data_IF_805912939566
#
_entry.id   IF_805912939566
#
_cell.length_a   1.000
_cell.length_b   1.000
_cell.length_c   1.000
_cell.angle_alpha   90.00
_cell.angle_beta   90.00
_cell.angle_gamma   90.00
#
_symmetry.space_group_name_H-M   'P 1'
#
loop_
_entity.id
_entity.type
_entity.pdbx_description
1 polymer ?
#
# COMPACT_ATOMS: atom_id res chain seq x y z
N UNK A 1 -20.24 7.32 -9.74
CA UNK A 1 -19.45 6.62 -8.58
C UNK A 1 -17.82 6.98 -9.38
N UNK A 2 -17.97 6.48 -10.68
CA UNK A 2 -16.59 6.57 -11.51
C UNK A 2 -16.04 8.10 -11.58
N UNK A 3 -17.17 9.32 -11.74
CA UNK A 3 -17.25 10.57 -11.82
C UNK A 3 -16.19 11.04 -10.55
N UNK A 4 -16.44 10.63 -9.34
CA UNK A 4 -16.03 11.15 -8.44
C UNK A 4 -14.78 11.05 -7.67
N UNK A 5 -14.71 9.25 -8.31
CA UNK A 5 -13.09 8.37 -7.73
C UNK A 5 -12.35 9.49 -9.07
N UNK A 6 -12.48 9.41 -10.69
CA UNK A 6 -11.96 10.11 -11.36
C UNK A 6 -11.34 11.50 -11.01
N UNK A 7 -12.15 12.27 -10.46
CA UNK A 7 -12.04 14.04 -9.64
C UNK A 7 -10.85 13.77 -8.63
N UNK A 8 -10.83 12.55 -8.01
CA UNK A 8 -9.95 12.60 -6.58
C UNK A 8 -8.46 12.57 -7.10
N UNK A 9 -8.72 11.65 -8.36
CA UNK A 9 -7.07 10.98 -8.39
C UNK A 9 -6.58 11.89 -9.38
N UNK A 10 -7.80 12.91 -9.86
CA UNK A 10 -6.70 13.64 -10.78
C UNK A 10 -6.57 15.03 -10.59
N UNK A 11 -6.95 15.30 -9.27
CA UNK A 11 -6.48 16.21 -8.34
C UNK A 11 -5.16 15.63 -7.22
N UNK A 12 -5.12 14.44 -7.23
CA UNK A 12 -3.85 14.27 -6.61
C UNK A 12 -2.84 13.53 -7.11
N UNK A 13 -3.17 13.41 -8.29
CA UNK A 13 -1.79 13.36 -9.68
C UNK A 13 -1.86 14.40 -10.29
N UNK A 14 -2.26 15.69 -10.14
CA UNK A 14 -1.51 17.13 -10.92
C UNK A 14 -2.63 16.99 -12.74
N UNK A 15 -3.55 16.17 -13.28
CA UNK A 15 -4.01 16.54 -14.31
C UNK A 15 -5.62 16.72 -14.52
N UNK A 16 -5.68 16.60 -16.16
CA UNK A 16 -7.49 17.02 -16.06
C UNK A 16 -7.94 15.16 -15.78
N UNK A 17 -9.11 15.04 -15.20
CA UNK A 17 -10.11 13.81 -15.52
C UNK A 17 -10.09 13.47 -16.41
N UNK A 18 -10.19 13.99 -17.71
CA UNK A 18 -10.52 13.62 -19.20
C UNK A 18 -9.34 12.76 -19.35
N UNK A 19 -7.53 13.06 -18.62
CA UNK A 19 -6.64 12.37 -19.09
C UNK A 19 -6.33 11.15 -18.47
N UNK A 20 -7.37 10.31 -17.65
CA UNK A 20 -7.27 9.15 -17.05
C UNK A 20 -7.80 8.57 -17.57
N UNK A 21 -7.55 7.67 -18.35
CA UNK A 21 -8.00 6.39 -19.15
C UNK A 21 -8.65 5.18 -18.42
N UNK A 22 -7.61 5.03 -17.43
CA UNK A 22 -8.48 3.61 -17.02
C UNK A 22 -8.00 3.49 -15.34
N UNK A 23 -8.29 3.07 -14.41
CA UNK A 23 -7.44 2.70 -13.19
C UNK A 23 -8.06 1.17 -12.63
N UNK A 24 -6.67 0.84 -11.88
CA UNK A 24 -7.09 -0.49 -10.73
C UNK A 24 -6.65 -0.07 -9.31
N UNK A 25 -8.21 0.27 -8.49
CA UNK A 25 -7.44 0.37 -7.21
C UNK A 25 -8.09 0.25 -6.20
N UNK A 26 -6.93 -0.53 -5.18
CA UNK A 26 -6.73 -1.14 -4.17
C UNK A 26 -7.05 -0.61 -3.23
N UNK A 27 -8.77 -0.58 -1.88
CA UNK A 27 -8.35 0.22 -0.86
C UNK A 27 -7.36 -0.71 0.00
N UNK A 28 -7.02 0.06 0.68
CA UNK A 28 -6.10 0.12 2.18
C UNK A 28 -6.41 0.64 3.32
N UNK A 29 -6.14 0.06 4.48
CA UNK A 29 -6.28 0.78 5.49
C UNK A 29 -5.24 1.80 6.06
N UNK A 30 -5.72 3.42 6.11
CA UNK A 30 -4.81 4.36 6.45
C UNK A 30 -4.25 4.40 7.77
N UNK A 31 -4.44 3.36 8.50
CA UNK A 31 -4.04 2.97 10.11
C UNK A 31 -2.30 2.83 9.65
N UNK A 32 -1.37 3.54 10.00
CA UNK A 32 -0.15 3.39 9.75
C UNK A 32 0.16 1.63 10.68
N UNK A 33 1.27 1.00 10.03
CA UNK A 33 1.85 -0.18 10.90
C UNK A 33 2.68 0.15 12.19
N UNK A 34 2.48 -0.68 13.27
CA UNK A 34 3.17 -0.32 14.43
C UNK A 34 3.62 -1.54 14.80
N UNK A 35 4.76 -1.56 15.83
CA UNK A 35 5.10 -2.23 16.85
C UNK A 35 4.21 -2.57 18.16
N UNK A 36 3.71 -3.91 18.14
CA UNK A 36 2.53 -3.84 19.32
C UNK A 36 2.99 -5.06 20.23
N UNK A 37 1.91 -5.70 21.09
CA UNK A 37 2.33 -6.75 22.27
C UNK A 37 2.75 -5.85 23.52
N UNK A 38 2.78 -6.59 24.66
CA UNK A 38 2.93 -5.55 25.45
C UNK A 38 4.54 -5.73 25.94
N UNK A 39 5.33 -7.18 25.35
CA UNK A 39 6.82 -6.60 25.38
C UNK A 39 7.01 -6.17 23.61
N UNK A 40 6.42 -5.74 23.25
CA UNK A 40 6.63 -5.41 21.75
C UNK A 40 7.02 -6.35 21.13
N UNK A 41 6.59 -7.79 20.91
CA UNK A 41 6.93 -8.70 20.42
C UNK A 41 6.06 -9.25 18.93
N UNK A 42 4.92 -8.11 18.53
CA UNK A 42 4.46 -8.53 17.38
C UNK A 42 4.84 -7.31 16.69
N UNK A 43 4.08 -7.49 14.78
CA UNK A 43 4.60 -6.02 14.10
C UNK A 43 2.99 -6.33 13.65
N UNK A 44 2.05 -5.07 13.81
CA UNK A 44 0.49 -4.74 13.53
C UNK A 44 0.95 -4.03 12.19
N UNK A 45 0.06 -4.85 11.17
CA UNK A 45 0.50 -3.93 9.77
C UNK A 45 -0.61 -4.53 8.94
N UNK A 46 -1.07 -4.55 8.38
CA UNK A 46 -2.14 -4.07 6.52
C UNK A 46 -1.31 -5.03 5.90
N UNK A 47 -2.40 -5.69 4.96
CA UNK A 47 -1.30 -6.75 4.04
C UNK A 47 -0.29 -7.52 4.16
N UNK A 48 0.02 -8.13 5.47
CA UNK A 48 1.39 -8.88 5.87
C UNK A 48 1.08 -10.29 5.33
N UNK A 49 0.19 -10.81 4.84
CA UNK A 49 -0.25 -12.04 4.21
C UNK A 49 -0.19 -11.55 2.46
N UNK A 50 0.55 -11.63 1.96
CA UNK A 50 2.04 -11.92 1.59
C UNK A 50 3.04 -11.40 1.82
N UNK A 51 2.98 -9.77 2.13
CA UNK A 51 4.02 -8.97 1.09
C UNK A 51 5.29 -9.07 2.09
N UNK A 52 4.56 -9.30 3.36
CA UNK A 52 5.95 -9.70 4.70
C UNK A 52 6.70 -11.32 4.24
N UNK A 53 6.80 -12.06 3.54
CA UNK A 53 7.61 -12.98 3.20
C UNK A 53 7.88 -12.69 1.98
N UNK A 54 7.26 -12.28 0.82
CA UNK A 54 7.89 -11.41 -0.30
C UNK A 54 8.99 -10.42 0.46
N UNK A 55 8.69 -9.67 1.12
CA UNK A 55 10.39 -8.61 1.78
C UNK A 55 11.11 -9.78 1.92
N UNK A 56 11.13 -10.26 3.13
CA UNK A 56 11.95 -11.50 3.91
C UNK A 56 12.99 -11.87 2.86
N UNK A 57 11.82 -12.49 1.92
CA UNK A 57 12.79 -13.39 0.15
C UNK A 57 13.72 -12.60 0.13
N UNK A 58 13.02 -11.13 -0.42
CA UNK A 58 14.14 -10.20 -1.86
C UNK A 58 15.30 -9.42 -0.41
N UNK A 59 14.99 -9.31 0.88
CA UNK A 59 15.95 -8.89 1.79
C UNK A 59 16.99 -9.95 2.01
N UNK A 60 16.79 -10.98 2.01
CA UNK A 60 17.76 -12.72 2.26
C UNK A 60 18.78 -12.70 0.38
N UNK A 61 17.64 -12.61 -0.12
CA UNK A 61 18.85 -12.13 -1.69
C UNK A 61 19.73 -11.08 -1.40
N UNK A 62 19.30 -9.69 -1.33
CA UNK A 62 20.21 -8.61 -1.56
C UNK A 62 21.39 -9.06 -0.73
N UNK A 63 21.19 -9.46 1.05
CA UNK A 63 22.04 -9.66 1.97
C UNK A 63 23.25 -10.65 1.43
N UNK A 64 22.88 -11.70 0.41
CA UNK A 64 23.90 -13.06 0.55
C UNK A 64 25.08 -12.35 -0.27
N UNK A 65 24.78 -11.23 -1.32
CA UNK A 65 25.86 -10.57 -2.00
C UNK A 65 26.95 -9.78 -1.28
#
# INVERSE_FOLDING_TARGET
MDELMGMLLASQVGCAPDDICDFELQACDTQPSIVAGAMKEFIFSGRLDNLCMSFCSLKSLDCAM
#
